data_IF_635187971460
#
_entry.id   IF_635187971460
#
_cell.length_a   1.000
_cell.length_b   1.000
_cell.length_c   1.000
_cell.angle_alpha   90.00
_cell.angle_beta   90.00
_cell.angle_gamma   90.00
#
_symmetry.space_group_name_H-M   'P 1'
#
loop_
_entity.id
_entity.type
_entity.pdbx_description
1 polymer ?
#
# COMPACT_ATOMS: atom_id res chain seq x y z
N UNK A 1 -3.76 4.30 -27.90
CA UNK A 1 -3.35 4.19 -26.20
C UNK A 1 -2.51 3.92 -25.82
N UNK A 2 -2.08 4.15 -24.88
CA UNK A 2 -0.62 4.18 -23.93
C UNK A 2 -0.80 3.07 -22.97
N UNK A 3 0.19 2.12 -22.63
CA UNK A 3 0.51 1.08 -21.66
C UNK A 3 0.88 1.83 -20.29
N UNK A 4 0.00 1.47 -19.27
CA UNK A 4 0.14 2.13 -18.06
C UNK A 4 0.22 0.89 -16.92
N UNK A 5 0.90 -0.28 -17.61
CA UNK A 5 0.68 -1.53 -16.49
C UNK A 5 2.01 -0.80 -15.56
N UNK A 6 3.23 -0.36 -15.96
CA UNK A 6 4.31 -0.09 -15.27
C UNK A 6 3.98 1.37 -13.82
N UNK A 7 2.93 2.12 -14.15
CA UNK A 7 1.77 2.90 -13.46
C UNK A 7 0.65 2.29 -12.44
N UNK A 8 0.67 1.23 -12.63
CA UNK A 8 -0.43 0.45 -11.94
C UNK A 8 0.45 -0.54 -10.95
N UNK A 9 1.57 -1.08 -11.26
CA UNK A 9 2.19 -2.07 -10.61
C UNK A 9 3.09 -0.90 -9.77
N UNK A 10 3.27 0.21 -9.61
CA UNK A 10 4.30 1.39 -8.54
C UNK A 10 2.84 1.44 -7.66
N UNK A 11 0.97 1.76 -7.87
CA UNK A 11 0.44 1.62 -6.98
C UNK A 11 0.17 0.42 -5.89
N UNK A 12 -0.23 -0.55 -7.03
CA UNK A 12 0.38 -2.40 -6.45
C UNK A 12 0.87 -2.39 -5.08
N UNK A 13 2.52 -1.75 -5.26
CA UNK A 13 3.47 -1.98 -4.50
C UNK A 13 3.25 -1.26 -3.49
N UNK A 14 2.68 0.81 -3.40
CA UNK A 14 2.00 1.32 -2.31
C UNK A 14 1.60 0.16 -1.40
N UNK A 15 0.27 0.18 -2.23
CA UNK A 15 -0.84 -0.48 -0.98
C UNK A 15 -0.46 -1.71 -0.52
N UNK A 16 0.76 -2.54 -1.17
CA UNK A 16 0.86 -3.40 -0.47
C UNK A 16 2.03 -2.86 0.82
N UNK A 17 2.70 -2.10 0.55
CA UNK A 17 3.45 -1.64 1.28
C UNK A 17 3.05 -0.87 2.67
N UNK A 18 1.93 -0.53 2.82
CA UNK A 18 0.95 -0.11 3.79
C UNK A 18 0.47 -0.86 4.50
N UNK A 19 1.32 -1.76 5.40
CA UNK A 19 0.58 -2.88 6.19
C UNK A 19 0.51 -2.29 7.56
N UNK A 20 -0.97 -2.43 8.42
CA UNK A 20 -1.10 -2.73 9.76
C UNK A 20 -0.29 -3.29 10.37
N UNK A 21 -0.11 -4.09 9.99
CA UNK A 21 1.06 -5.38 10.23
C UNK A 21 2.55 -5.47 10.30
N UNK A 22 3.15 -5.81 11.42
CA UNK A 22 4.33 -5.96 11.07
C UNK A 22 5.03 -6.64 10.03
N UNK A 23 5.98 -6.19 9.19
CA UNK A 23 6.75 -7.04 8.26
C UNK A 23 7.21 -8.32 8.45
N UNK A 24 7.36 -9.15 8.33
CA UNK A 24 7.97 -10.97 8.46
C UNK A 24 9.60 -10.64 8.67
N UNK A 25 10.45 -10.11 9.08
CA UNK A 25 11.73 -9.94 9.18
C UNK A 25 12.33 -9.02 9.70
N UNK A 26 11.15 -7.69 10.59
CA UNK A 26 11.83 -6.66 11.18
C UNK A 26 11.96 -7.43 12.52
N UNK A 27 13.04 -6.28 13.35
CA UNK A 27 13.26 -6.07 14.57
C UNK A 27 11.93 -6.35 15.62
N UNK A 28 10.83 -5.67 15.14
CA UNK A 28 9.36 -5.74 16.01
C UNK A 28 8.88 -7.11 15.88
N UNK A 29 8.71 -7.80 14.83
CA UNK A 29 8.06 -9.20 14.38
C UNK A 29 9.36 -10.49 15.42
N UNK A 30 10.48 -9.86 14.88
CA UNK A 30 11.25 -11.02 15.73
C UNK A 30 11.26 -11.18 17.13
N UNK A 31 11.18 -9.51 18.12
CA UNK A 31 10.96 -9.56 19.09
C UNK A 31 9.77 -10.11 19.62
N UNK A 32 8.53 -9.79 19.04
CA UNK A 32 7.48 -10.13 19.17
C UNK A 32 6.99 -11.82 18.95
N UNK A 33 8.29 -12.53 18.16
CA UNK A 33 7.39 -13.79 18.24
C UNK A 33 8.98 -14.81 19.17
N UNK A 34 9.85 -13.99 19.09
CA UNK A 34 10.54 -14.21 20.11
C UNK A 34 10.16 -14.58 21.79
N UNK A 35 10.19 -13.27 21.97
CA UNK A 35 9.19 -12.77 23.06
C UNK A 35 7.86 -14.04 23.49
N UNK A 36 6.91 -14.06 23.01
CA UNK A 36 5.66 -14.72 22.59
C UNK A 36 6.04 -16.36 23.26
N UNK A 37 6.83 -17.03 22.28
CA UNK A 37 7.40 -18.28 22.26
C UNK A 37 7.89 -18.35 23.88
N UNK A 38 8.89 -17.65 24.56
CA UNK A 38 9.52 -17.20 25.61
C UNK A 38 8.64 -17.32 26.33
N UNK A 39 7.73 -16.40 26.94
CA UNK A 39 6.54 -16.24 27.52
C UNK A 39 5.21 -17.11 27.68
N UNK A 40 4.96 -17.77 26.79
CA UNK A 40 4.30 -19.27 26.50
C UNK A 40 5.41 -20.04 27.59
N UNK A 41 6.18 -20.41 26.87
CA UNK A 41 7.17 -21.38 27.42
C UNK A 41 7.27 -21.29 28.93
N UNK A 42 7.42 -20.03 29.72
CA UNK A 42 7.29 -19.77 31.27
C UNK A 42 6.42 -19.73 31.75
N UNK A 43 4.91 -19.40 31.61
CA UNK A 43 3.65 -20.12 32.26
C UNK A 43 3.60 -21.29 31.85
N UNK A 44 3.73 -22.24 30.93
CA UNK A 44 3.51 -23.72 30.81
C UNK A 44 4.74 -23.80 32.01
N UNK A 45 5.87 -23.73 32.45
CA UNK A 45 6.87 -24.06 33.35
C UNK A 45 6.11 -23.38 34.56
N UNK A 46 5.78 -22.67 34.75
CA UNK A 46 5.23 -22.42 36.39
C UNK A 46 4.12 -22.93 36.62
N UNK A 47 3.37 -23.47 35.75
CA UNK A 47 2.02 -24.55 36.12
C UNK A 47 2.53 -25.70 36.08
N UNK A 48 3.79 -26.48 36.10
CA UNK A 48 4.31 -27.43 36.21
C UNK A 48 4.50 -27.74 38.00
N UNK A 49 5.24 -26.22 38.07
CA UNK A 49 5.76 -26.61 39.28
C UNK A 49 4.59 -26.13 40.04
N UNK A 50 3.80 -25.46 39.95
CA UNK A 50 2.35 -25.27 41.03
C UNK A 50 1.93 -26.97 41.14
N UNK A 51 2.18 -28.10 40.52
CA UNK A 51 1.39 -29.20 40.32
C UNK A 51 3.05 -30.12 40.77
N UNK A 52 3.76 -30.19 41.39
CA UNK A 52 5.02 -30.75 41.34
C UNK A 52 5.50 -30.28 42.52
N UNK A 53 6.01 -31.57 43.37
CA UNK A 53 6.67 -31.25 45.06
C UNK A 53 8.17 -31.64 44.85
N UNK A 54 8.74 -31.71 43.88
CA UNK A 54 10.21 -32.05 43.47
C UNK A 54 11.42 -31.13 43.91
N UNK A 55 12.59 -31.61 43.73
CA UNK A 55 13.38 -29.86 44.20
C UNK A 55 14.16 -30.05 43.07
N UNK A 56 13.75 -30.89 41.82
CA UNK A 56 14.86 -31.05 40.82
C UNK A 56 13.76 -30.30 39.83
N UNK A 57 12.48 -30.29 39.99
CA UNK A 57 11.49 -29.17 39.89
C UNK A 57 11.60 -27.70 40.35
N UNK A 58 12.71 -27.45 41.32
CA UNK A 58 12.76 -26.04 41.57
C UNK A 58 13.76 -25.13 41.21
N UNK A 59 15.07 -26.11 40.20
CA UNK A 59 16.17 -25.21 40.12
C UNK A 59 15.61 -24.72 38.37
N UNK A 60 14.89 -25.80 37.66
CA UNK A 60 14.46 -25.73 36.42
C UNK A 60 13.35 -24.54 35.83
N UNK A 61 13.09 -24.08 36.86
CA UNK A 61 11.23 -22.90 36.99
C UNK A 61 12.18 -21.44 37.50
N UNK A 62 12.99 -22.12 38.18
CA UNK A 62 13.92 -20.87 38.35
C UNK A 62 14.42 -20.22 37.00
N UNK A 63 14.97 -20.94 36.13
CA UNK A 63 14.91 -20.44 34.85
C UNK A 63 13.80 -20.12 33.92
N UNK A 64 12.98 -21.28 33.95
CA UNK A 64 11.25 -21.17 32.95
C UNK A 64 10.62 -19.48 33.19
N UNK A 65 10.51 -19.42 34.51
CA UNK A 65 10.10 -18.03 35.12
C UNK A 65 11.20 -16.83 34.23
N UNK A 66 11.76 -16.49 34.91
CA UNK A 66 13.24 -15.87 33.90
C UNK A 66 12.95 -15.77 32.88
N UNK A 67 12.89 -16.69 31.95
CA UNK A 67 12.78 -17.09 29.85
C UNK A 67 11.33 -16.41 30.34
N UNK A 68 10.43 -16.71 30.90
CA UNK A 68 8.82 -16.62 30.69
C UNK A 68 8.97 -14.31 30.72
N UNK A 69 9.85 -13.54 31.75
CA UNK A 69 9.89 -12.31 32.38
C UNK A 69 10.46 -11.56 30.89
N UNK A 70 11.66 -12.62 30.16
CA UNK A 70 12.80 -12.01 29.62
C UNK A 70 11.63 -11.70 27.66
N UNK A 71 10.47 -12.89 27.79
CA UNK A 71 9.95 -12.84 27.09
C UNK A 71 8.74 -12.07 27.14
N UNK A 72 8.02 -11.45 28.05
CA UNK A 72 7.23 -10.55 28.03
C UNK A 72 8.38 -9.34 27.77
N UNK A 73 9.60 -9.14 28.63
CA UNK A 73 10.64 -7.74 28.21
C UNK A 73 10.38 -7.81 26.58
N UNK A 74 10.78 -8.59 26.01
CA UNK A 74 10.96 -8.46 24.32
C UNK A 74 9.39 -8.11 23.96
N UNK A 75 8.45 -9.04 24.35
CA UNK A 75 6.99 -8.53 23.54
C UNK A 75 6.54 -7.07 23.89
N UNK A 76 7.12 -6.45 25.29
CA UNK A 76 6.88 -4.39 25.21
C UNK A 76 8.16 -3.97 24.06
N UNK A 77 9.42 -4.57 24.50
CA UNK A 77 10.42 -4.11 23.58
C UNK A 77 9.79 -3.71 21.80
N UNK A 78 8.97 -4.81 21.33
CA UNK A 78 8.75 -4.98 20.03
C UNK A 78 7.83 -3.80 19.47
N UNK A 79 7.36 -3.38 21.09
CA UNK A 79 6.38 -2.06 20.88
C UNK A 79 6.84 -0.74 20.33
N UNK A 80 8.25 -0.53 20.17
CA UNK A 80 9.40 0.55 20.57
C UNK A 80 10.25 0.29 19.18
N UNK A 81 10.11 -0.70 18.35
CA UNK A 81 11.06 -1.01 17.86
C UNK A 81 10.64 -1.07 16.13
N UNK A 82 11.05 -0.90 15.09
CA UNK A 82 11.09 -0.58 13.99
C UNK A 82 10.04 -1.78 13.13
N UNK A 83 8.88 -1.86 12.97
CA UNK A 83 7.62 -3.15 12.44
C UNK A 83 7.74 -2.81 11.44
N UNK A 84 8.43 -1.89 10.41
CA UNK A 84 8.13 -1.80 8.89
C UNK A 84 9.99 -1.73 8.62
N UNK A 85 10.02 -2.21 7.60
CA UNK A 85 11.44 -2.29 6.38
C UNK A 85 10.96 -0.35 6.55
N UNK A 86 12.04 0.38 6.80
CA UNK A 86 11.59 1.86 6.16
C UNK A 86 12.14 2.24 5.12
N UNK A 87 12.11 1.36 3.98
CA UNK A 87 11.85 1.58 2.40
C UNK A 87 9.88 2.37 2.21
N UNK A 88 10.03 3.51 3.03
CA UNK A 88 8.96 3.91 2.29
C UNK A 88 8.74 4.12 1.11
N UNK A 89 7.78 3.16 0.33
CA UNK A 89 7.60 3.46 -0.90
C UNK A 89 6.52 4.90 -1.13
N UNK A 90 7.58 5.67 -1.88
CA UNK A 90 6.76 6.90 -1.71
C UNK A 90 5.54 7.20 -2.59
N UNK A 91 4.11 7.43 -2.52
CA UNK A 91 3.10 7.48 -2.92
C UNK A 91 2.77 8.16 -4.79
N UNK A 92 2.63 6.91 -5.21
CA UNK A 92 2.87 6.91 -6.46
C UNK A 92 2.44 8.57 -6.97
N UNK A 93 2.53 9.06 -8.37
CA UNK A 93 1.81 10.13 -9.00
C UNK A 93 0.69 9.31 -9.30
N UNK A 94 -0.61 10.15 -9.10
CA UNK A 94 -2.13 10.47 -9.66
C UNK A 94 -1.95 9.92 -10.90
N UNK A 95 -3.53 9.69 -11.33
CA UNK A 95 -3.20 9.22 -12.55
C UNK A 95 -3.43 10.48 -13.49
N UNK A 96 -4.09 11.21 -13.42
CA UNK A 96 -3.98 12.48 -14.03
C UNK A 96 -2.67 13.10 -14.11
N UNK A 97 -1.28 13.41 -13.18
CA UNK A 97 -0.01 13.71 -13.66
C UNK A 97 0.53 12.86 -14.41
N UNK A 98 0.23 11.39 -14.12
CA UNK A 98 0.67 10.52 -15.04
C UNK A 98 0.39 10.95 -16.96
N UNK A 99 -0.75 11.41 -16.81
CA UNK A 99 -1.83 11.85 -18.03
C UNK A 99 -0.93 12.75 -18.61
N UNK A 100 -1.27 13.96 -17.83
CA UNK A 100 -0.15 15.33 -18.23
C UNK A 100 1.19 14.51 -18.50
N UNK A 101 1.88 14.01 -17.99
CA UNK A 101 3.47 13.60 -18.74
C UNK A 101 3.79 13.02 -19.29
N UNK A 102 2.45 12.01 -19.77
CA UNK A 102 2.23 11.19 -20.73
C UNK A 102 2.04 11.70 -22.34
N UNK A 103 1.10 13.18 -22.35
CA UNK A 103 0.59 13.50 -23.56
C UNK A 103 1.45 15.09 -23.57
N UNK A 104 1.68 15.68 -22.46
CA UNK A 104 2.53 17.28 -22.73
C UNK A 104 1.49 18.12 -22.15
N UNK A 105 0.58 18.01 -21.67
CA UNK A 105 -0.74 18.41 -20.99
C UNK A 105 -0.13 19.33 -19.83
N UNK A 106 -0.50 20.68 -19.60
CA UNK A 106 -0.25 21.76 -18.74
C UNK A 106 -0.89 21.11 -17.31
N UNK A 107 -1.76 21.26 -17.09
CA UNK A 107 -2.85 20.65 -15.92
C UNK A 107 -3.94 19.83 -16.66
N UNK A 108 -4.26 18.70 -16.07
CA UNK A 108 -6.08 18.20 -15.99
C UNK A 108 -6.76 18.93 -14.80
N UNK A 109 -7.73 19.65 -15.31
CA UNK A 109 -9.03 19.86 -14.89
C UNK A 109 -10.16 18.70 -14.30
N UNK A 110 -11.10 19.38 -13.95
CA UNK A 110 -12.29 18.57 -13.88
C UNK A 110 -12.25 17.31 -14.85
N UNK A 111 -12.20 15.87 -14.31
CA UNK A 111 -12.99 14.67 -14.99
C UNK A 111 -14.30 14.65 -14.21
N UNK A 112 -14.97 14.07 -15.42
CA UNK A 112 -16.49 13.53 -15.09
C UNK A 112 -16.64 11.98 -16.04
N UNK A 113 -17.23 10.94 -15.42
CA UNK A 113 -17.39 9.93 -15.97
C UNK A 113 -18.90 10.32 -16.71
N UNK A 114 -18.70 10.04 -18.12
CA UNK A 114 -19.97 10.08 -18.95
C UNK A 114 -20.76 8.94 -18.97
N UNK A 115 -20.19 7.62 -18.84
CA UNK A 115 -20.83 6.40 -19.06
C UNK A 115 -22.04 6.56 -17.67
N UNK A 116 -21.80 6.61 -16.65
CA UNK A 116 -22.53 6.56 -15.48
C UNK A 116 -23.78 7.30 -15.65
N UNK A 117 -24.77 7.54 -15.41
CA UNK A 117 -26.35 8.09 -15.33
C UNK A 117 -26.38 9.04 -13.94
N UNK A 118 -27.33 9.89 -14.50
CA UNK A 118 -27.42 11.51 -14.10
C UNK A 118 -27.23 11.51 -12.61
N UNK A 119 -27.09 10.49 -11.94
CA UNK A 119 -27.20 10.78 -10.53
C UNK A 119 -26.11 10.88 -9.44
N UNK A 120 -24.59 9.61 -10.03
CA UNK A 120 -23.78 10.23 -9.42
C UNK A 120 -22.64 9.49 -10.48
N UNK A 121 -21.42 11.01 -10.94
CA UNK A 121 -20.79 10.95 -12.22
C UNK A 121 -19.33 10.74 -11.78
N UNK A 122 -19.11 9.89 -11.20
CA UNK A 122 -17.91 9.29 -10.33
C UNK A 122 -16.63 10.44 -10.92
N UNK A 123 -15.54 10.71 -10.46
CA UNK A 123 -14.68 11.71 -10.84
C UNK A 123 -13.03 10.70 -11.23
N UNK A 124 -12.13 10.90 -12.26
CA UNK A 124 -11.30 10.11 -12.95
C UNK A 124 -10.53 9.71 -11.71
N UNK A 125 -10.42 8.08 -11.59
CA UNK A 125 -9.66 7.55 -10.15
C UNK A 125 -8.59 7.86 -10.29
N UNK A 126 -7.82 7.94 -9.29
CA UNK A 126 -6.60 8.70 -8.73
C UNK A 126 -5.72 7.64 -8.79
N UNK A 127 -5.70 6.74 -8.33
CA UNK A 127 -4.74 4.99 -8.14
C UNK A 127 -5.04 4.13 -8.64
N UNK A 128 -6.59 3.83 -9.39
CA UNK A 128 -6.73 2.78 -10.29
C UNK A 128 -6.65 3.28 -11.81
N UNK A 129 -7.04 1.93 -12.77
CA UNK A 129 -7.26 1.88 -14.05
C UNK A 129 -8.73 1.19 -14.25
N UNK A 130 -9.91 1.61 -13.85
CA UNK A 130 -11.15 1.29 -13.96
C UNK A 130 -11.57 1.81 -15.39
N UNK A 131 -12.07 0.51 -15.92
CA UNK A 131 -12.62 1.10 -17.35
C UNK A 131 -13.28 1.94 -17.40
N UNK A 132 -13.67 2.84 -18.42
CA UNK A 132 -14.66 3.59 -18.75
C UNK A 132 -14.06 4.78 -19.57
N UNK A 133 -15.20 6.10 -19.93
CA UNK A 133 -14.85 6.84 -20.57
C UNK A 133 -15.04 8.21 -19.77
N UNK A 134 -14.47 8.97 -19.11
CA UNK A 134 -14.17 10.43 -18.71
C UNK A 134 -13.86 11.15 -19.28
N UNK A 135 -14.93 12.59 -19.37
CA UNK A 135 -14.38 13.47 -20.18
C UNK A 135 -14.05 14.98 -19.19
N UNK A 136 -12.73 15.26 -19.85
CA UNK A 136 -12.26 16.05 -18.69
C UNK A 136 -11.46 17.49 -19.50
N UNK A 137 -11.29 18.26 -18.81
CA UNK A 137 -10.92 19.86 -19.09
C UNK A 137 -9.81 19.58 -18.88
N UNK A 138 -8.66 19.92 -20.00
CA UNK A 138 -6.75 20.12 -19.77
C UNK A 138 -6.80 21.40 -20.45
N UNK A 139 -5.56 21.90 -20.00
CA UNK A 139 -4.83 23.02 -20.63
C UNK A 139 -3.70 22.47 -21.25
N UNK A 140 -3.23 22.89 -22.25
CA UNK A 140 -2.18 22.83 -23.35
C UNK A 140 -1.88 24.09 -24.01
N UNK A 141 -0.54 24.89 -23.95
CA UNK A 141 -0.10 26.12 -23.91
C UNK A 141 -1.08 27.14 -23.26
N UNK A 142 -1.59 27.02 -22.29
CA UNK A 142 -2.47 27.83 -21.22
C UNK A 142 -4.17 27.36 -22.48
N UNK A 143 -3.89 27.18 -22.93
CA UNK A 143 -5.78 26.83 -24.04
C UNK A 143 -6.03 25.67 -23.23
N UNK A 144 -7.33 26.07 -23.17
CA UNK A 144 -8.25 25.14 -22.27
C UNK A 144 -9.22 24.37 -23.58
N UNK A 145 -9.05 22.67 -23.39
CA UNK A 145 -9.04 22.21 -24.45
C UNK A 145 -10.08 20.63 -23.37
N UNK A 146 -11.22 20.01 -24.15
CA UNK A 146 -12.18 19.30 -23.60
C UNK A 146 -11.71 17.57 -24.08
N UNK A 147 -11.06 17.14 -23.43
CA UNK A 147 -10.48 15.60 -23.72
C UNK A 147 -11.69 14.37 -23.07
N UNK A 148 -11.84 13.55 -24.31
CA UNK A 148 -12.17 12.40 -23.54
C UNK A 148 -10.88 11.08 -22.86
N UNK A 149 -11.04 10.55 -21.35
CA UNK A 149 -9.75 10.00 -21.44
C UNK A 149 -10.62 8.59 -21.30
N UNK A 150 -10.25 7.70 -22.22
CA UNK A 150 -10.57 6.35 -22.40
C UNK A 150 -9.94 5.32 -21.42
N UNK A 151 -10.03 4.42 -20.52
CA UNK A 151 -9.39 3.30 -20.08
C UNK A 151 -9.83 2.13 -20.33
N UNK A 152 -9.14 1.07 -20.19
CA UNK A 152 -9.34 -0.27 -21.28
C UNK A 152 -8.34 -1.25 -20.82
N UNK A 153 -8.31 -2.02 -19.43
CA UNK A 153 -7.79 -2.70 -18.92
C UNK A 153 -6.25 -1.35 -18.49
N UNK A 154 -5.39 -1.65 -18.64
CA UNK A 154 -4.03 -1.55 -18.36
C UNK A 154 -3.29 0.17 -19.14
N UNK A 155 -4.29 0.19 -20.41
CA UNK A 155 -4.22 1.02 -21.37
C UNK A 155 -5.29 2.62 -21.44
N UNK A 156 -4.36 3.43 -21.54
CA UNK A 156 -5.39 4.64 -21.16
C UNK A 156 -4.97 5.08 -22.79
N UNK A 157 -6.23 5.79 -22.95
CA UNK A 157 -6.12 7.09 -24.18
C UNK A 157 -6.57 7.87 -24.28
N UNK A 158 -5.95 9.46 -24.50
CA UNK A 158 -6.49 10.76 -25.05
C UNK A 158 -7.50 11.08 -26.12
N UNK A 159 -8.52 11.46 -25.99
CA UNK A 159 -9.32 11.50 -27.59
C UNK A 159 -9.63 12.85 -27.26
N UNK A 160 -9.30 13.74 -29.10
CA UNK A 160 -9.70 15.23 -28.87
C UNK A 160 -11.66 14.79 -28.76
N UNK A 161 -12.50 15.95 -29.06
CA UNK A 161 -13.97 16.18 -29.05
C UNK A 161 -14.63 15.60 -30.30
N UNK A 162 -13.30 15.83 -31.38
CA UNK A 162 -13.88 15.67 -33.02
C UNK A 162 -13.30 13.98 -33.04
N UNK A 163 -13.04 12.90 -32.06
CA UNK A 163 -12.73 11.94 -31.53
C UNK A 163 -10.85 11.30 -32.18
N UNK A 164 -10.21 11.99 -32.65
CA UNK A 164 -8.98 11.94 -32.71
C UNK A 164 -8.23 11.96 -31.49
N UNK A 165 -7.14 10.65 -31.94
CA UNK A 165 -6.90 10.08 -30.62
C UNK A 165 -5.36 11.36 -30.46
N UNK A 166 -5.14 11.89 -29.00
CA UNK A 166 -3.91 12.86 -29.12
C UNK A 166 -2.71 11.75 -28.89
N UNK A 167 -1.59 12.25 -29.44
CA UNK A 167 -0.32 11.65 -29.37
C UNK A 167 0.49 11.89 -28.40
N UNK A 168 0.90 11.00 -27.79
CA UNK A 168 1.76 11.35 -26.92
C UNK A 168 3.38 11.71 -27.08
N UNK A 169 3.94 13.00 -25.62
CA UNK A 169 5.26 13.64 -26.25
C UNK A 169 6.21 12.37 -26.40
N UNK A 170 6.92 12.99 -27.44
CA UNK A 170 7.97 12.45 -28.01
C UNK A 170 7.78 10.69 -29.16
N UNK A 171 6.57 10.59 -29.50
CA UNK A 171 6.28 10.53 -30.72
C UNK A 171 5.91 10.82 -31.89
N UNK A 172 6.54 11.45 -32.78
CA UNK A 172 6.00 11.90 -34.21
C UNK A 172 5.79 10.36 -35.19
#
# INVERSE_FOLDING_TARGET
>A
MKDFTKWAAMWDAYAESNPGDPTPGTPAAMCFNIGLIMAIGGIIGAFIRLASESDKLVTTSVASFLAGLLGVALLLASLFLPSHNDAQVSEPPALSTQIERTWGLDEMGDCKNTSHGLTDSPSLPKSSLDDGDWKCVAYTDSQRTELTVHIKGNKVGLYKADGKALKPVGKD
#
